data_IF_283620317706
#
_entry.id   IF_283620317706
#
_cell.length_a   1.000
_cell.length_b   1.000
_cell.length_c   1.000
_cell.angle_alpha   90.00
_cell.angle_beta   90.00
_cell.angle_gamma   90.00
#
_symmetry.space_group_name_H-M   'P 1'
#
loop_
_entity.id
_entity.type
_entity.pdbx_description
1 polymer ?
#
# COMPACT_ATOMS: atom_id res chain seq x y z
N UNK A 1 -15.28 -32.00 -31.15
CA UNK A 1 -16.11 -31.69 -30.48
C UNK A 1 -15.75 -30.66 -29.23
N UNK A 2 -16.62 -29.58 -29.22
CA UNK A 2 -16.49 -29.04 -27.94
C UNK A 2 -17.25 -29.24 -27.29
N UNK A 3 -16.99 -30.06 -26.05
CA UNK A 3 -17.89 -30.09 -24.85
C UNK A 3 -18.98 -29.19 -24.41
N UNK A 4 -20.17 -28.64 -24.48
CA UNK A 4 -20.59 -27.74 -23.75
C UNK A 4 -20.18 -28.03 -22.49
N UNK A 5 -19.47 -27.71 -22.11
CA UNK A 5 -19.06 -27.27 -20.27
C UNK A 5 -20.42 -26.89 -19.71
N UNK A 6 -21.18 -27.15 -18.26
CA UNK A 6 -21.94 -26.18 -17.78
C UNK A 6 -21.56 -25.19 -17.45
N UNK A 7 -22.50 -23.66 -17.96
CA UNK A 7 -21.93 -22.15 -17.37
C UNK A 7 -21.20 -22.26 -15.95
N UNK A 8 -21.34 -22.84 -14.85
CA UNK A 8 -20.88 -23.24 -13.90
C UNK A 8 -19.40 -24.22 -13.86
N UNK A 9 -18.59 -24.69 -14.52
CA UNK A 9 -17.92 -25.57 -15.14
C UNK A 9 -16.81 -24.25 -15.84
N UNK A 10 -17.51 -23.72 -16.59
CA UNK A 10 -16.90 -22.51 -17.35
C UNK A 10 -16.51 -21.47 -16.34
N UNK A 11 -17.24 -20.88 -15.25
CA UNK A 11 -16.87 -20.40 -14.25
C UNK A 11 -15.81 -20.19 -13.77
N UNK A 12 -15.89 -21.80 -13.02
CA UNK A 12 -14.92 -22.20 -11.94
C UNK A 12 -13.42 -22.23 -12.66
N UNK A 13 -13.16 -22.84 -14.17
CA UNK A 13 -12.30 -22.75 -14.76
C UNK A 13 -11.69 -21.36 -15.18
N UNK A 14 -12.73 -20.87 -15.22
CA UNK A 14 -12.46 -18.98 -15.32
C UNK A 14 -11.88 -18.68 -14.45
N UNK A 15 -12.29 -18.28 -13.41
CA UNK A 15 -12.28 -18.06 -11.97
C UNK A 15 -10.97 -18.69 -11.30
N UNK A 16 -10.53 -20.15 -11.39
CA UNK A 16 -9.58 -20.45 -11.21
C UNK A 16 -8.14 -19.82 -11.90
N UNK A 17 -8.34 -19.54 -13.57
CA UNK A 17 -7.38 -19.83 -14.31
C UNK A 17 -7.38 -17.74 -14.32
N UNK A 18 -7.81 -16.84 -13.61
CA UNK A 18 -7.96 -15.90 -13.74
C UNK A 18 -7.20 -15.42 -12.40
N UNK A 19 -7.34 -16.59 -11.40
CA UNK A 19 -7.16 -16.19 -9.99
C UNK A 19 -5.91 -16.55 -9.81
N UNK A 20 -5.38 -17.58 -10.57
CA UNK A 20 -3.93 -18.24 -10.77
C UNK A 20 -3.15 -16.84 -11.73
N UNK A 21 -3.27 -16.51 -12.52
CA UNK A 21 -3.07 -15.70 -13.21
C UNK A 21 -2.35 -14.27 -12.37
N UNK A 22 -3.92 -13.50 -11.95
CA UNK A 22 -3.43 -12.40 -10.62
C UNK A 22 -2.72 -12.47 -9.55
N UNK A 23 -3.39 -13.81 -8.75
CA UNK A 23 -2.38 -14.02 -7.73
C UNK A 23 -0.88 -14.13 -7.90
N UNK A 24 0.08 -14.16 -8.47
CA UNK A 24 1.78 -13.74 -8.58
C UNK A 24 1.58 -12.23 -8.17
N UNK A 25 1.14 -11.50 -9.20
CA UNK A 25 1.41 -9.89 -8.84
C UNK A 25 0.71 -9.52 -8.07
N UNK A 26 -0.80 -10.07 -7.49
CA UNK A 26 -1.04 -9.03 -5.81
C UNK A 26 -0.18 -9.93 -4.83
N UNK A 27 0.37 -10.90 -4.79
CA UNK A 27 1.25 -12.03 -3.78
C UNK A 27 2.74 -10.93 -3.76
N UNK A 28 3.14 -10.71 -4.79
CA UNK A 28 4.36 -9.91 -5.33
C UNK A 28 3.95 -8.40 -4.60
N UNK A 29 2.69 -7.25 -5.32
CA UNK A 29 2.39 -6.26 -4.62
C UNK A 29 2.42 -6.59 -3.06
N UNK A 30 1.59 -6.95 -2.77
CA UNK A 30 1.52 -6.97 -0.77
C UNK A 30 2.99 -7.69 -0.43
N UNK A 31 3.93 -8.24 -0.79
CA UNK A 31 4.68 -8.71 -0.76
C UNK A 31 5.95 -7.20 -0.43
N UNK A 32 5.85 -6.26 -1.21
CA UNK A 32 6.88 -5.31 -1.34
C UNK A 32 6.01 -3.74 -0.81
N UNK A 33 4.87 -3.70 -0.12
CA UNK A 33 4.10 -2.81 0.38
C UNK A 33 4.34 -3.30 1.76
N UNK A 34 4.02 -4.51 2.20
CA UNK A 34 4.74 -5.13 3.45
C UNK A 34 5.96 -4.45 3.75
N UNK A 35 7.11 -4.92 2.88
CA UNK A 35 8.79 -4.57 2.94
C UNK A 35 8.51 -3.07 3.33
N UNK A 36 7.95 -2.24 2.55
CA UNK A 36 8.22 -0.93 2.83
C UNK A 36 7.64 -0.56 4.50
N UNK A 37 6.25 -0.84 4.54
CA UNK A 37 6.21 -0.67 5.67
C UNK A 37 7.02 -1.21 7.07
N UNK A 38 7.50 -2.10 6.89
CA UNK A 38 8.61 -2.61 7.82
C UNK A 38 9.73 -1.33 7.23
N UNK A 39 10.55 -0.92 6.36
CA UNK A 39 11.30 -0.07 6.47
C UNK A 39 10.62 1.49 7.31
N UNK A 40 9.25 1.80 7.40
CA UNK A 40 8.98 3.16 7.90
C UNK A 40 9.19 2.24 9.26
N UNK A 41 9.13 1.30 9.79
CA UNK A 41 9.10 0.85 11.38
C UNK A 41 10.61 1.16 11.63
N UNK A 42 11.21 0.35 10.41
CA UNK A 42 12.72 0.92 10.66
C UNK A 42 13.33 2.55 10.91
N UNK A 43 12.82 3.75 9.93
CA UNK A 43 13.15 4.92 10.33
C UNK A 43 12.27 5.38 11.44
N UNK A 44 10.80 4.64 12.01
CA UNK A 44 10.47 4.82 13.65
C UNK A 44 11.18 4.98 14.69
N UNK A 45 11.75 3.86 14.49
CA UNK A 45 12.82 3.32 15.36
C UNK A 45 14.33 4.22 15.54
N UNK A 46 14.57 4.42 14.30
CA UNK A 46 15.47 5.17 14.08
C UNK A 46 15.54 6.80 14.96
N UNK A 47 14.36 7.30 14.52
CA UNK A 47 13.73 8.59 15.05
C UNK A 47 13.85 8.69 16.46
N UNK A 48 13.68 7.80 17.03
CA UNK A 48 13.01 7.20 18.27
C UNK A 48 14.64 7.91 19.23
N UNK A 49 15.66 7.25 18.75
CA UNK A 49 16.67 8.27 19.16
C UNK A 49 17.04 9.60 19.41
N UNK A 50 15.57 10.25 18.86
CA UNK A 50 15.88 11.84 19.09
C UNK A 50 14.24 12.39 19.94
N UNK A 51 13.70 10.89 20.92
CA UNK A 51 12.61 11.20 21.63
C UNK A 51 13.73 12.28 22.78
N UNK A 52 13.74 13.26 23.32
CA UNK A 52 14.32 13.70 24.57
C UNK A 52 12.87 14.46 25.15
N UNK A 53 12.03 13.99 24.84
CA UNK A 53 10.56 14.32 25.46
C UNK A 53 10.46 14.31 27.27
N UNK A 54 11.44 13.73 27.93
CA UNK A 54 11.68 13.11 29.40
C UNK A 54 12.69 14.21 30.05
N UNK A 55 13.37 14.76 28.88
CA UNK A 55 14.43 15.78 29.71
C UNK A 55 13.84 17.16 29.53
N UNK A 56 13.50 17.81 30.65
CA UNK A 56 13.45 19.33 31.11
C UNK A 56 14.70 20.27 30.94
N UNK A 57 15.06 20.30 29.73
CA UNK A 57 16.23 20.98 28.90
C UNK A 57 15.92 21.94 27.92
N UNK A 58 16.00 23.14 28.55
CA UNK A 58 15.62 24.28 27.18
C UNK A 58 16.65 24.04 26.18
N UNK A 59 17.22 23.20 25.81
CA UNK A 59 18.24 23.31 25.01
C UNK A 59 17.70 23.43 23.78
N UNK A 60 17.58 23.67 22.57
CA UNK A 60 17.72 24.19 21.20
C UNK A 60 17.85 23.21 20.30
N UNK A 61 18.93 22.09 20.03
CA UNK A 61 18.95 21.17 19.53
C UNK A 61 18.24 20.37 19.83
N UNK A 62 17.69 20.01 21.74
CA UNK A 62 17.24 18.61 22.32
C UNK A 62 15.72 19.09 21.79
N UNK A 63 15.39 20.36 21.75
CA UNK A 63 13.93 20.14 20.98
C UNK A 63 13.49 20.00 19.72
N UNK A 64 14.72 20.67 18.70
CA UNK A 64 14.54 19.66 17.33
C UNK A 64 14.68 18.18 16.88
N UNK A 65 15.28 18.04 17.75
CA UNK A 65 15.34 16.44 18.39
C UNK A 65 14.28 15.56 18.27
N UNK A 66 13.62 16.21 19.24
CA UNK A 66 12.17 16.09 20.12
C UNK A 66 10.88 16.12 18.93
N UNK A 67 11.32 17.39 17.87
CA UNK A 67 10.36 17.53 16.75
C UNK A 67 10.87 16.63 15.77
N UNK A 68 11.88 16.24 15.55
CA UNK A 68 11.77 15.00 14.19
C UNK A 68 11.13 14.25 14.68
N UNK A 69 11.77 13.76 16.45
CA UNK A 69 10.81 11.90 16.73
C UNK A 69 9.21 12.38 16.18
N UNK A 70 8.48 13.35 16.65
CA UNK A 70 7.13 13.45 17.15
C UNK A 70 6.32 13.69 15.64
N UNK A 71 7.35 14.17 14.73
CA UNK A 71 6.62 14.84 13.29
C UNK A 71 7.23 13.24 12.31
N UNK A 72 7.93 12.94 13.28
CA UNK A 72 7.97 11.26 12.19
C UNK A 72 6.97 10.38 12.30
N UNK A 73 6.49 10.34 13.65
CA UNK A 73 5.60 9.65 14.05
C UNK A 73 3.80 9.91 13.04
N UNK A 74 4.00 10.82 13.60
CA UNK A 74 2.58 12.19 12.71
C UNK A 74 2.71 11.46 11.53
N UNK A 75 3.65 12.01 10.51
CA UNK A 75 3.84 11.34 9.14
C UNK A 75 3.94 10.07 9.17
N UNK A 76 3.86 9.04 9.68
CA UNK A 76 3.99 7.74 9.17
C UNK A 76 3.19 6.46 10.34
N UNK A 77 2.17 7.14 11.20
CA UNK A 77 1.62 6.31 12.04
C UNK A 77 0.68 5.38 11.57
N UNK A 78 -0.81 6.13 10.95
CA UNK A 78 -1.76 5.96 9.98
C UNK A 78 -1.68 4.64 8.74
N UNK A 79 -0.12 4.68 8.32
CA UNK A 79 0.22 3.88 7.14
C UNK A 79 -0.11 2.23 7.73
N UNK A 80 -0.95 2.09 6.82
CA UNK A 80 -1.41 0.22 6.69
C UNK A 80 -1.34 -0.12 5.52
N UNK A 81 -0.84 -2.06 5.78
CA UNK A 81 -0.90 -2.11 4.39
C UNK A 81 -2.88 -2.70 3.92
N UNK A 82 -3.06 -2.70 2.89
CA UNK A 82 -4.79 -2.14 2.33
C UNK A 82 -5.18 -3.80 2.17
N UNK A 83 -6.67 -3.80 2.70
CA UNK A 83 -6.92 -4.99 2.82
C UNK A 83 -7.49 -5.65 1.45
N UNK A 84 -7.63 -4.93 0.44
CA UNK A 84 -7.69 -5.40 -1.13
C UNK A 84 -6.62 -4.71 -1.76
N UNK A 85 -6.09 -5.44 -2.48
CA UNK A 85 -5.25 -5.32 -3.39
C UNK A 85 -5.69 -5.17 -4.59
N UNK A 86 -5.59 -3.79 -4.96
CA UNK A 86 -6.35 -3.65 -6.29
C UNK A 86 -5.21 -2.70 -7.34
N UNK A 87 -5.41 -2.01 -8.33
CA UNK A 87 -4.12 -1.14 -9.20
C UNK A 87 -4.43 0.17 -8.57
N UNK A 88 -5.39 1.26 -8.58
CA UNK A 88 -5.97 2.11 -7.81
C UNK A 88 -6.12 2.32 -6.79
N UNK A 89 -5.89 1.48 -5.92
CA UNK A 89 -5.78 1.15 -4.67
C UNK A 89 -3.80 1.43 -4.02
N UNK A 90 -3.57 0.81 -5.04
CA UNK A 90 -1.74 1.01 -4.78
C UNK A 90 -1.13 1.77 -5.61
N UNK A 91 -1.80 2.22 -6.47
CA UNK A 91 -1.47 3.73 -7.01
C UNK A 91 -1.80 4.54 -6.38
N UNK A 92 -2.86 4.89 -5.59
CA UNK A 92 -3.20 6.02 -4.39
C UNK A 92 -2.36 5.52 -3.32
N UNK A 93 -1.77 4.79 -2.87
CA UNK A 93 -0.60 4.51 -1.56
C UNK A 93 0.36 4.62 -2.17
N UNK A 94 0.95 4.71 -3.30
CA UNK A 94 2.08 4.85 -3.66
C UNK A 94 2.42 6.32 -4.11
N UNK A 95 0.88 7.27 -4.45
CA UNK A 95 0.87 8.91 -4.53
C UNK A 95 1.06 9.32 -2.77
N UNK A 96 0.52 8.79 -2.08
CA UNK A 96 0.58 8.95 -0.46
C UNK A 96 1.76 9.13 0.34
N UNK A 97 2.30 7.23 0.02
CA UNK A 97 3.80 7.55 0.13
C UNK A 97 4.87 8.50 -0.36
N UNK A 98 4.40 8.60 -1.67
CA UNK A 98 5.54 9.92 -2.33
C UNK A 98 5.29 11.07 -1.94
N UNK A 99 4.05 11.52 -1.15
CA UNK A 99 3.72 12.93 -0.74
C UNK A 99 4.32 13.07 0.67
N UNK A 100 4.51 11.75 1.72
CA UNK A 100 4.59 11.98 2.37
C UNK A 100 6.09 11.82 3.21
N UNK A 101 6.68 11.02 2.42
CA UNK A 101 8.08 11.15 2.14
C UNK A 101 8.73 12.87 1.68
N UNK A 102 8.38 13.17 0.75
CA UNK A 102 8.59 14.00 0.24
C UNK A 102 8.53 15.23 1.41
N UNK A 103 7.63 15.41 1.86
CA UNK A 103 7.12 16.74 3.18
C UNK A 103 8.44 16.18 4.00
N UNK A 104 8.14 14.76 4.58
CA UNK A 104 9.15 14.75 5.70
C UNK A 104 11.04 14.98 5.22
N UNK A 105 11.14 14.49 4.33
CA UNK A 105 12.44 15.07 3.57
C UNK A 105 12.60 16.85 3.95
N UNK A 106 11.76 17.05 2.82
CA UNK A 106 11.56 18.78 3.63
C UNK A 106 11.64 19.22 4.71
N UNK A 107 10.83 19.12 5.77
CA UNK A 107 11.00 18.83 7.15
C UNK A 107 12.69 18.63 7.51
N UNK A 108 12.98 17.28 7.55
CA UNK A 108 14.46 16.64 7.76
C UNK A 108 15.24 17.98 7.53
N UNK A 109 15.33 17.87 6.46
CA UNK A 109 16.22 19.38 5.66
C UNK A 109 16.58 20.74 6.82
N UNK A 110 15.46 20.85 7.40
CA UNK A 110 15.32 22.04 8.37
C UNK A 110 15.77 21.77 9.64
N UNK A 111 15.66 21.02 9.78
CA UNK A 111 16.30 20.78 11.26
C UNK A 111 17.84 20.08 11.63
N UNK A 112 17.92 19.06 10.53
CA UNK A 112 18.91 18.44 10.10
C UNK A 112 20.20 19.16 9.69
N UNK A 113 20.30 20.55 9.39
CA UNK A 113 21.51 21.51 9.07
C UNK A 113 21.94 21.60 10.43
N UNK A 114 20.88 21.97 11.51
CA UNK A 114 21.43 22.40 12.89
C UNK A 114 22.11 21.39 13.06
N UNK A 115 21.24 19.95 13.67
CA UNK A 115 21.64 19.00 14.32
C UNK A 115 23.14 18.27 13.89
N UNK A 116 23.27 18.31 12.63
CA UNK A 116 24.49 18.10 12.36
C UNK A 116 26.21 18.99 12.50
N UNK A 117 25.92 19.92 13.13
CA UNK A 117 26.67 21.07 13.75
C UNK A 117 27.25 20.11 14.63
N UNK A 118 26.39 19.46 15.72
CA UNK A 118 26.95 18.93 17.33
C UNK A 118 27.43 17.64 16.54
N UNK A 119 28.22 17.37 17.57
CA UNK A 119 28.74 15.78 17.44
C UNK A 119 28.11 14.87 17.80
N UNK A 120 27.39 15.08 18.97
CA UNK A 120 26.27 14.28 20.24
C UNK A 120 25.21 13.91 19.11
N UNK A 121 24.66 14.68 17.84
CA UNK A 121 23.74 14.01 17.16
C UNK A 121 23.90 13.92 15.51
N UNK A 122 25.72 13.41 15.27
CA UNK A 122 25.50 13.07 14.39
C UNK A 122 25.73 11.50 13.99
N UNK A 123 25.52 10.81 14.55
CA UNK A 123 25.19 9.26 14.64
C UNK A 123 24.00 9.13 14.52
N UNK A 124 23.32 9.38 15.27
CA UNK A 124 21.36 9.69 15.06
C UNK A 124 21.38 10.11 13.71
N UNK A 125 21.41 11.38 13.36
CA UNK A 125 21.26 11.90 11.82
C UNK A 125 21.70 10.76 10.63
N UNK A 126 22.77 10.24 10.87
CA UNK A 126 23.09 9.27 9.73
C UNK A 126 22.61 8.01 9.91
N UNK A 127 21.77 7.75 11.00
CA UNK A 127 21.37 6.13 11.12
C UNK A 127 19.85 7.05 10.78
N UNK A 128 19.04 7.90 10.93
CA UNK A 128 18.31 8.27 10.05
C UNK A 128 17.94 8.83 8.67
N UNK A 129 18.99 9.53 8.27
CA UNK A 129 19.15 9.36 6.55
C UNK A 129 19.17 8.09 6.08
N UNK A 130 20.00 7.17 6.64
CA UNK A 130 20.03 5.50 6.21
C UNK A 130 18.94 4.94 5.96
N UNK A 131 17.97 5.35 7.33
CA UNK A 131 16.28 4.42 6.91
C UNK A 131 15.73 5.09 6.19
N UNK A 132 15.77 6.64 5.86
CA UNK A 132 15.16 7.46 5.18
C UNK A 132 15.50 6.88 3.18
N UNK A 133 16.58 6.69 3.05
CA UNK A 133 17.08 6.25 1.93
C UNK A 133 16.91 5.04 1.54
N UNK A 134 16.44 4.02 2.89
CA UNK A 134 16.09 2.88 2.16
C UNK A 134 14.60 2.73 2.14
N UNK A 135 13.93 3.61 2.66
CA UNK A 135 12.44 3.89 2.29
C UNK A 135 12.21 3.96 1.00
N UNK A 136 12.96 4.81 0.38
CA UNK A 136 12.68 5.95 -0.73
C UNK A 136 13.18 5.10 -1.94
N UNK A 137 13.72 4.13 -1.60
CA UNK A 137 14.65 3.44 -2.83
C UNK A 137 13.49 1.66 -2.71
N UNK A 138 13.27 1.42 -1.25
CA UNK A 138 11.95 0.67 -2.17
C UNK A 138 10.47 1.26 -2.27
N UNK A 139 10.48 2.54 -2.45
CA UNK A 139 9.47 3.29 -2.57
C UNK A 139 9.63 3.32 -4.03
N UNK A 140 10.29 4.06 -4.52
CA UNK A 140 10.83 3.77 -5.65
C UNK A 140 10.75 2.37 -6.44
N UNK A 141 11.21 1.51 -6.16
CA UNK A 141 11.20 0.38 -6.92
C UNK A 141 9.72 -0.19 -7.10
N UNK A 142 8.75 0.04 -5.75
CA UNK A 142 7.32 -0.14 -5.91
C UNK A 142 6.98 0.59 -7.12
N UNK A 143 7.27 1.85 -7.28
CA UNK A 143 6.57 2.34 -8.40
C UNK A 143 6.86 2.29 -9.61
N UNK A 144 8.30 2.05 -9.82
CA UNK A 144 8.98 1.91 -11.19
C UNK A 144 8.93 0.27 -11.91
N UNK A 145 8.95 -1.03 -10.52
CA UNK A 145 8.97 -1.78 -11.28
C UNK A 145 7.56 -3.13 -10.79
N UNK A 146 7.32 -2.33 -9.57
CA UNK A 146 5.95 -3.90 -9.02
C UNK A 146 4.90 -2.73 -9.61
N UNK A 147 4.40 -1.71 -9.56
CA UNK A 147 3.10 -0.93 -10.13
C UNK A 147 3.09 -1.48 -11.49
N UNK A 148 3.99 -1.24 -12.46
CA UNK A 148 4.35 -1.36 -13.31
C UNK A 148 3.96 -2.64 -14.51
N UNK A 149 4.64 -3.77 -13.41
CA UNK A 149 4.41 -5.61 -13.45
C UNK A 149 2.56 -5.53 -13.02
N UNK A 150 2.00 -5.11 -12.25
CA UNK A 150 0.61 -4.89 -11.72
C UNK A 150 0.03 -4.66 -12.34
N UNK A 151 0.13 -3.27 -13.68
CA UNK A 151 -0.80 -3.15 -14.72
C UNK A 151 -0.72 -3.63 -15.77
N UNK A 152 -0.20 -4.99 -16.00
CA UNK A 152 -0.73 -5.95 -16.90
C UNK A 152 -1.60 -6.49 -16.47
N UNK A 153 -1.60 -7.10 -15.43
CA UNK A 153 -2.80 -7.59 -15.02
C UNK A 153 -4.54 -6.52 -15.02
N UNK A 154 -4.64 -5.09 -15.06
CA UNK A 154 -5.25 -4.52 -14.48
C UNK A 154 -6.60 -5.02 -15.68
N UNK A 155 -6.02 -5.10 -16.87
CA UNK A 155 -7.52 -5.52 -17.56
C UNK A 155 -8.49 -7.10 -16.94
N UNK A 156 -7.63 -8.00 -16.61
CA UNK A 156 -8.18 -9.07 -15.88
C UNK A 156 -9.11 -8.68 -14.31
N UNK A 157 -8.63 -7.59 -13.88
CA UNK A 157 -9.44 -6.84 -12.76
C UNK A 157 -10.90 -6.79 -12.86
N UNK A 158 -10.67 -5.94 -14.34
CA UNK A 158 -12.08 -5.41 -14.92
C UNK A 158 -12.93 -6.46 -15.74
N UNK A 159 -12.20 -7.39 -15.56
CA UNK A 159 -12.92 -8.82 -16.83
C UNK A 159 -13.43 -9.56 -15.58
N UNK A 160 -13.31 -9.61 -13.93
CA UNK A 160 -13.74 -10.33 -12.98
C UNK A 160 -14.61 -9.56 -12.37
N UNK A 161 -14.92 -7.99 -12.51
CA UNK A 161 -15.79 -7.40 -12.22
C UNK A 161 -16.93 -7.15 -13.18
N UNK A 162 -17.01 -7.57 -14.22
CA UNK A 162 -17.68 -7.53 -15.44
C UNK A 162 -18.22 -8.62 -15.18
N UNK A 163 -17.58 -9.84 -14.99
CA UNK A 163 -18.74 -11.04 -14.50
C UNK A 163 -19.32 -11.32 -13.84
N UNK A 164 -18.92 -10.75 -12.38
CA UNK A 164 -19.92 -10.81 -11.46
C UNK A 164 -21.34 -10.10 -11.53
N UNK A 165 -20.94 -9.36 -12.38
CA UNK A 165 -21.88 -8.21 -12.62
C UNK A 165 -23.02 -8.97 -13.83
N UNK A 166 -22.53 -9.97 -14.67
CA UNK A 166 -23.34 -10.82 -15.26
C UNK A 166 -23.96 -11.54 -14.86
N UNK A 167 -22.88 -12.64 -13.68
CA UNK A 167 -23.62 -13.26 -12.69
C UNK A 167 -24.93 -13.21 -12.24
N UNK A 168 -24.60 -11.72 -11.34
CA UNK A 168 -25.78 -11.07 -10.90
C UNK A 168 -26.85 -10.84 -12.08
N UNK A 169 -26.81 -10.05 -12.76
CA UNK A 169 -28.02 -9.75 -13.97
C UNK A 169 -28.92 -11.42 -14.32
N UNK A 170 -28.03 -12.60 -14.59
CA UNK A 170 -28.47 -13.82 -15.34
C UNK A 170 -29.59 -14.69 -13.90
N UNK A 171 -28.58 -14.33 -12.72
CA UNK A 171 -29.73 -14.75 -11.50
C UNK A 171 -30.94 -13.99 -10.94
N UNK A 172 -30.95 -12.99 -11.51
CA UNK A 172 -31.83 -11.78 -11.29
C UNK A 172 -33.21 -11.87 -12.55
N UNK A 173 -32.50 -12.61 -13.42
CA UNK A 173 -33.59 -12.99 -14.61
C UNK A 173 -34.21 -14.71 -14.38
N UNK A 174 -33.24 -15.42 -13.39
CA UNK A 174 -33.79 -16.87 -13.21
C UNK A 174 -35.14 -16.67 -12.10
N UNK A 175 -34.41 -15.31 -11.54
CA UNK A 175 -35.79 -15.16 -10.22
C UNK A 175 -36.85 -14.67 -10.73
N UNK A 176 -36.70 -13.24 -11.86
CA UNK A 176 -38.08 -13.14 -12.63
C UNK A 176 -38.70 -14.18 -13.34
N UNK A 177 -37.76 -15.19 -14.11
CA UNK A 177 -38.89 -15.70 -15.14
C UNK A 177 -39.63 -17.16 -13.74
N UNK A 178 -38.93 -17.14 -12.54
CA UNK A 178 -39.56 -18.33 -11.64
C UNK A 178 -40.48 -17.16 -10.88
N UNK A 179 -40.87 -16.39 -10.89
CA UNK A 179 -42.04 -15.47 -10.37
C UNK A 179 -42.73 -15.57 -11.41
N UNK A 180 -42.39 -15.13 -12.90
CA UNK A 180 -43.63 -15.12 -14.18
C UNK A 180 -44.20 -16.50 -13.88
N UNK A 181 -43.89 -17.54 -13.58
CA UNK A 181 -44.07 -19.11 -14.27
C UNK A 181 -45.13 -19.14 -13.31
N UNK A 182 -44.34 -18.85 -11.49
CA UNK A 182 -45.56 -19.10 -10.57
C UNK A 182 -46.90 -18.04 -10.45
N UNK A 183 -46.90 -17.24 -11.46
CA UNK A 183 -47.68 -16.47 -11.69
C UNK A 183 -49.03 -16.77 -13.08
N UNK A 184 -48.14 -17.72 -13.70
CA UNK A 184 -48.67 -18.13 -14.80
C UNK A 184 -49.98 -19.93 -14.40
N UNK A 185 -49.54 -19.89 -13.31
CA UNK A 185 -50.33 -21.24 -12.99
C UNK A 185 -51.79 -20.87 -12.13
N UNK A 186 -51.80 -19.47 -11.56
CA UNK A 186 -53.34 -19.22 -10.85
C UNK A 186 -53.93 -18.94 -11.53
#
# INVERSE_FOLDING_TARGET
MSENKSLEDTLDWFNHRISTIVSKYRNTAIKQVRAILNRIEELKTAAHRFDYSDLKDPDVYQNYATTIYNRTLETFEDLEAPENVTYNILDSLNRDLNNRIHSYVNLLAKYLSWLKRDRSYKNNVKNLDRALTRVKEDVYFFENKTLVSYSKIVKYEKVADDLESLIELVERKKEIVAEINSHADD
#
